data_IF_776863357906
#
_entry.id   IF_776863357906
#
_cell.length_a   1.000
_cell.length_b   1.000
_cell.length_c   1.000
_cell.angle_alpha   90.00
_cell.angle_beta   90.00
_cell.angle_gamma   90.00
#
_symmetry.space_group_name_H-M   'P 1'
#
loop_
_entity.id
_entity.type
_entity.pdbx_description
1 polymer ?
#
# COMPACT_ATOMS: atom_id res chain seq x y z
N UNK A 1 9.10 9.80 -18.71
CA UNK A 1 7.99 8.38 -18.22
C UNK A 1 6.67 8.80 -18.14
N UNK A 2 5.89 9.84 -17.68
CA UNK A 2 4.22 9.65 -17.31
C UNK A 2 3.89 10.29 -18.62
N UNK A 3 4.35 11.48 -19.50
CA UNK A 3 4.11 11.92 -20.75
C UNK A 3 4.04 10.46 -22.06
N UNK A 4 5.43 10.19 -21.64
CA UNK A 4 5.50 8.58 -22.59
C UNK A 4 4.36 7.52 -22.51
N UNK A 5 3.99 7.49 -21.18
CA UNK A 5 3.07 6.63 -21.05
C UNK A 5 1.67 6.94 -20.96
N UNK A 6 0.99 8.46 -21.47
CA UNK A 6 0.39 8.85 -21.74
C UNK A 6 0.22 8.74 -23.37
N UNK A 7 1.08 9.07 -23.78
CA UNK A 7 1.17 9.17 -25.61
C UNK A 7 1.07 7.43 -25.99
N UNK A 8 1.82 6.64 -25.02
CA UNK A 8 1.52 5.16 -25.69
C UNK A 8 -0.01 5.02 -25.51
N UNK A 9 -1.25 5.17 -24.20
CA UNK A 9 -2.34 4.83 -23.96
C UNK A 9 -3.00 5.35 -25.17
N UNK A 10 -2.72 6.63 -25.45
CA UNK A 10 -3.24 7.41 -26.83
C UNK A 10 -3.66 6.87 -27.62
N UNK A 11 -2.13 6.32 -28.17
CA UNK A 11 -1.67 5.39 -29.65
C UNK A 11 -1.81 4.34 -29.93
N UNK A 12 -1.83 3.37 -28.83
CA UNK A 12 -1.67 2.19 -29.02
C UNK A 12 -3.20 0.82 -29.53
N UNK A 13 -2.97 0.37 -30.22
CA UNK A 13 -3.83 -0.85 -30.60
C UNK A 13 -4.72 -1.25 -29.22
N UNK A 14 -5.88 -1.80 -29.36
CA UNK A 14 -6.57 -2.44 -29.05
C UNK A 14 -6.11 -3.61 -28.19
N UNK A 15 -5.59 -4.43 -29.11
CA UNK A 15 -4.92 -5.71 -29.48
C UNK A 15 -3.15 -5.61 -28.26
N UNK A 16 -2.88 -4.44 -27.63
CA UNK A 16 -1.99 -4.80 -27.42
C UNK A 16 -1.66 -3.84 -26.07
N UNK A 17 -3.04 -3.25 -25.83
CA UNK A 17 -3.53 -2.40 -24.17
C UNK A 17 -3.33 -3.39 -22.74
N UNK A 18 -3.78 -4.51 -23.18
CA UNK A 18 -2.76 -4.91 -21.58
C UNK A 18 -1.43 -5.31 -21.53
N UNK A 19 -0.61 -5.24 -22.64
CA UNK A 19 1.02 -5.12 -22.34
C UNK A 19 1.48 -4.12 -21.97
N UNK A 20 0.75 -2.74 -22.68
CA UNK A 20 1.03 -1.28 -21.75
C UNK A 20 0.46 -1.22 -20.67
N UNK A 21 -0.73 -1.49 -20.58
CA UNK A 21 -1.20 -1.83 -18.80
C UNK A 21 -0.33 -2.41 -17.98
N UNK A 22 0.26 -3.11 -18.23
CA UNK A 22 1.09 -4.26 -17.64
C UNK A 22 2.43 -3.69 -17.16
N UNK A 23 3.04 -3.03 -18.29
CA UNK A 23 3.97 -1.96 -17.81
C UNK A 23 4.23 -0.46 -16.89
N UNK A 24 2.45 -0.05 -17.12
CA UNK A 24 1.99 1.35 -16.12
C UNK A 24 1.88 0.42 -14.79
N UNK A 25 1.59 -0.84 -14.46
CA UNK A 25 1.03 -1.65 -13.28
C UNK A 25 2.86 -1.55 -12.81
N UNK A 26 4.09 -2.14 -13.33
CA UNK A 26 4.96 -2.20 -13.39
C UNK A 26 5.87 -1.00 -12.64
N UNK A 27 5.40 -0.09 -13.33
CA UNK A 27 5.68 1.80 -12.66
C UNK A 27 5.11 1.99 -11.76
N UNK A 28 4.52 1.34 -11.25
CA UNK A 28 3.16 1.59 -9.44
C UNK A 28 1.61 2.32 -10.18
N UNK A 29 1.50 2.63 -11.47
CA UNK A 29 0.62 3.26 -12.09
C UNK A 29 -0.69 2.09 -12.32
N UNK A 30 -1.42 1.51 -10.79
CA UNK A 30 -2.22 0.14 -11.09
C UNK A 30 -3.83 1.30 -11.40
N UNK A 31 -4.01 0.05 -12.26
CA UNK A 31 -5.50 0.53 -12.77
C UNK A 31 -6.31 0.03 -11.46
N UNK A 32 -7.45 0.72 -10.77
CA UNK A 32 -8.33 0.15 -10.03
C UNK A 32 -9.51 -0.22 -10.62
N UNK A 33 -10.03 -1.82 -9.61
CA UNK A 33 -11.09 -2.26 -10.13
C UNK A 33 -12.42 -1.81 -11.12
N UNK A 34 -13.34 -0.38 -10.77
CA UNK A 34 -13.98 -0.01 -11.58
C UNK A 34 -13.12 1.60 -12.33
N UNK A 35 -12.06 1.54 -12.15
CA UNK A 35 -11.94 2.85 -13.36
C UNK A 35 -11.11 2.10 -14.64
N UNK A 36 -11.91 2.71 -15.76
CA UNK A 36 -11.95 2.43 -17.08
C UNK A 36 -10.39 2.99 -17.49
N UNK A 37 -9.70 2.89 -19.02
CA UNK A 37 -8.85 3.11 -19.32
C UNK A 37 -8.59 4.98 -19.79
N UNK A 38 -9.82 5.53 -19.83
CA UNK A 38 -10.06 7.24 -20.09
C UNK A 38 -9.68 7.37 -18.89
N UNK A 39 -9.97 6.78 -17.83
CA UNK A 39 -10.24 7.79 -16.45
C UNK A 39 -8.66 7.64 -15.51
N UNK A 40 -8.26 6.74 -15.98
CA UNK A 40 -6.81 5.78 -15.53
C UNK A 40 -5.76 7.34 -17.23
N UNK A 41 -6.22 7.64 -17.58
CA UNK A 41 -5.43 8.43 -18.86
C UNK A 41 -5.34 9.76 -18.10
N UNK A 42 -6.87 9.77 -17.55
CA UNK A 42 -6.91 11.15 -17.33
C UNK A 42 -6.82 11.74 -15.70
N UNK A 43 -6.55 10.81 -15.04
CA UNK A 43 -6.11 10.56 -13.27
C UNK A 43 -4.11 11.02 -14.05
N UNK A 44 -3.44 9.70 -14.64
CA UNK A 44 -1.90 10.44 -14.92
C UNK A 44 -1.72 11.30 -15.66
N UNK A 45 -2.56 11.70 -16.32
CA UNK A 45 -2.63 13.74 -17.04
C UNK A 45 -2.60 14.35 -15.69
N UNK A 46 -3.75 14.23 -14.92
CA UNK A 46 -3.75 15.63 -13.24
C UNK A 46 -2.70 15.13 -12.55
N UNK A 47 -1.98 13.81 -12.60
CA UNK A 47 -0.27 13.58 -11.79
C UNK A 47 0.81 13.88 -12.02
N UNK A 48 1.04 14.34 -13.88
CA UNK A 48 1.72 14.42 -14.43
C UNK A 48 1.75 16.36 -14.32
N UNK A 49 0.74 16.62 -14.36
CA UNK A 49 0.56 18.03 -13.93
C UNK A 49 0.72 18.57 -12.76
N UNK A 50 0.05 18.28 -11.62
CA UNK A 50 0.55 17.94 -10.13
C UNK A 50 2.27 17.89 -10.13
N UNK A 51 2.93 17.11 -10.43
CA UNK A 51 4.15 16.85 -10.44
C UNK A 51 5.17 17.96 -10.99
N UNK A 52 4.42 18.43 -12.22
CA UNK A 52 5.33 19.61 -12.53
C UNK A 52 5.51 20.74 -12.15
N UNK A 53 3.67 20.65 -11.37
CA UNK A 53 4.12 22.28 -10.47
C UNK A 53 4.45 21.69 -8.95
N UNK A 54 4.80 20.74 -8.66
CA UNK A 54 5.62 20.81 -7.01
C UNK A 54 6.91 21.53 -7.00
N UNK A 55 7.66 21.48 -8.00
CA UNK A 55 8.70 23.27 -7.91
C UNK A 55 8.11 24.29 -7.96
N UNK A 56 7.08 24.43 -8.44
CA UNK A 56 6.28 25.85 -8.55
C UNK A 56 5.51 26.53 -7.62
N UNK A 57 4.30 25.46 -6.80
CA UNK A 57 3.66 25.54 -6.10
C UNK A 57 4.23 26.94 -5.06
N UNK A 58 3.44 27.48 -4.21
CA UNK A 58 4.66 28.16 -3.33
C UNK A 58 4.03 27.29 -1.67
N UNK A 59 2.86 26.54 -2.07
CA UNK A 59 1.93 26.01 -0.56
C UNK A 59 3.20 24.31 -0.76
N UNK A 60 3.03 24.07 -2.09
CA UNK A 60 4.52 22.34 -1.85
C UNK A 60 5.97 23.38 -1.85
N UNK A 61 6.18 24.22 -2.25
CA UNK A 61 7.44 24.85 -1.87
C UNK A 61 7.58 24.71 -0.43
N UNK A 62 6.54 25.33 0.14
CA UNK A 62 6.68 25.71 1.71
C UNK A 62 6.49 24.35 2.17
N UNK A 63 6.20 23.28 1.81
CA UNK A 63 6.17 22.10 2.67
C UNK A 63 7.58 21.26 2.33
N UNK A 64 8.36 21.67 1.19
CA UNK A 64 9.74 20.82 0.81
C UNK A 64 10.93 21.94 1.08
N UNK A 65 10.55 23.38 1.98
CA UNK A 65 11.93 24.34 1.92
C UNK A 65 12.85 23.31 2.42
N UNK A 66 13.73 23.81 2.71
CA UNK A 66 14.77 23.53 3.56
C UNK A 66 15.11 21.98 3.64
N UNK A 67 14.04 20.98 2.85
CA UNK A 67 14.18 19.55 3.10
C UNK A 67 15.10 18.66 1.81
N UNK A 68 16.21 18.45 2.51
CA UNK A 68 17.10 17.56 1.12
C UNK A 68 16.09 16.22 0.74
N UNK A 69 16.59 16.08 -0.72
CA UNK A 69 16.13 14.71 -1.36
C UNK A 69 16.58 14.11 -0.97
N UNK A 70 15.88 12.60 -0.85
CA UNK A 70 16.13 11.45 -0.54
C UNK A 70 17.40 10.86 -1.76
N UNK A 71 18.42 10.25 -0.90
CA UNK A 71 19.56 9.88 -2.23
C UNK A 71 19.04 8.95 -2.96
N UNK A 72 19.53 8.50 -3.96
CA UNK A 72 19.06 7.77 -5.26
C UNK A 72 19.54 6.42 -4.60
N UNK A 73 20.67 5.96 -4.02
CA UNK A 73 20.98 4.61 -3.38
C UNK A 73 19.78 4.45 -2.67
N UNK A 74 19.33 5.26 -1.95
CA UNK A 74 18.10 4.87 -0.58
C UNK A 74 16.77 4.23 -1.59
N UNK A 75 16.33 5.36 -2.42
CA UNK A 75 15.24 4.94 -3.84
C UNK A 75 15.46 3.94 -4.50
N UNK A 76 16.75 3.36 -4.79
CA UNK A 76 16.95 2.18 -5.39
C UNK A 76 16.95 0.99 -4.22
N UNK A 77 17.76 1.07 -3.04
CA UNK A 77 16.95 0.11 -2.07
C UNK A 77 15.39 -0.36 -1.89
N UNK A 78 14.41 0.53 -1.60
CA UNK A 78 13.22 0.77 -1.16
C UNK A 78 12.47 0.23 -2.71
N UNK A 79 13.15 0.50 -3.78
CA UNK A 79 12.62 -0.44 -5.18
C UNK A 79 12.62 -1.38 -5.26
N UNK A 80 13.89 -2.09 -4.76
CA UNK A 80 14.22 -3.47 -4.69
C UNK A 80 13.13 -4.23 -3.99
N UNK A 81 12.74 -3.25 -2.80
CA UNK A 81 12.19 -4.34 -1.70
C UNK A 81 10.35 -4.56 -2.56
N UNK A 82 10.14 -2.89 -3.29
CA UNK A 82 8.58 -3.23 -3.67
C UNK A 82 8.37 -4.59 -4.89
N UNK A 83 9.83 -4.13 -5.34
CA UNK A 83 9.98 -4.99 -6.62
C UNK A 83 10.54 -6.78 -6.73
N UNK A 84 10.85 -7.34 -5.20
CA UNK A 84 10.67 -7.89 -5.13
C UNK A 84 9.42 -8.64 -4.42
N UNK A 85 8.83 -8.25 -3.74
CA UNK A 85 7.64 -8.52 -2.90
C UNK A 85 6.39 -8.15 -3.61
N UNK A 86 6.23 -7.28 -4.53
CA UNK A 86 5.08 -7.04 -4.89
C UNK A 86 5.41 -6.61 -6.68
N UNK A 87 6.45 -7.03 -7.01
CA UNK A 87 6.95 -7.00 -8.84
C UNK A 87 6.24 -5.60 -9.66
N UNK A 88 6.67 -4.55 -8.52
CA UNK A 88 6.63 -3.07 -9.28
C UNK A 88 7.75 -1.99 -8.37
N UNK A 89 8.05 -0.79 -9.35
CA UNK A 89 9.07 0.10 -9.09
C UNK A 89 8.48 1.41 -9.21
N UNK A 90 8.41 2.38 -8.27
CA UNK A 90 7.72 3.37 -8.56
C UNK A 90 8.78 4.97 -8.59
N UNK A 91 9.48 4.75 -10.10
CA UNK A 91 10.60 5.47 -9.66
C UNK A 91 10.30 6.98 -9.99
N UNK A 92 8.93 7.59 -9.95
CA UNK A 92 8.78 8.82 -10.68
C UNK A 92 8.21 9.37 -9.25
N UNK A 93 8.41 8.82 -7.88
CA UNK A 93 7.52 9.06 -6.84
C UNK A 93 8.23 10.34 -6.36
N UNK A 94 8.19 11.50 -5.84
CA UNK A 94 8.65 12.71 -4.90
C UNK A 94 9.15 12.04 -3.60
N UNK A 95 10.35 12.19 -3.01
CA UNK A 95 10.63 11.69 -1.65
C UNK A 95 11.68 13.26 -1.12
N UNK A 96 11.25 13.47 0.14
CA UNK A 96 12.41 14.03 1.10
C UNK A 96 12.62 13.62 2.51
N UNK A 97 13.55 14.30 2.99
CA UNK A 97 13.44 14.12 4.37
C UNK A 97 13.03 15.42 4.88
N UNK A 98 11.89 15.66 6.12
CA UNK A 98 11.63 16.26 6.59
C UNK A 98 11.13 15.67 8.17
N UNK A 99 11.30 15.94 9.50
CA UNK A 99 10.90 16.01 10.97
C UNK A 99 9.42 17.14 10.77
N UNK A 100 9.10 17.80 10.31
CA UNK A 100 8.53 19.22 10.04
C UNK A 100 6.79 17.96 9.72
N UNK A 101 7.30 17.32 8.47
CA UNK A 101 5.58 16.96 8.44
C UNK A 101 5.91 15.49 8.95
N UNK A 102 6.88 14.85 9.08
CA UNK A 102 6.57 13.39 9.72
C UNK A 102 6.05 13.57 11.32
N UNK A 103 6.80 14.41 11.79
CA UNK A 103 6.42 14.57 13.66
C UNK A 103 7.80 13.76 14.30
N UNK A 104 7.93 13.93 15.55
CA UNK A 104 8.43 12.73 15.99
C UNK A 104 7.78 11.60 16.27
N UNK A 105 6.43 10.85 16.25
CA UNK A 105 6.22 9.85 16.18
C UNK A 105 6.13 9.13 15.28
N UNK A 106 6.20 9.33 13.62
CA UNK A 106 6.63 8.45 12.82
C UNK A 106 7.85 8.97 12.01
N UNK A 107 7.80 7.56 11.33
CA UNK A 107 9.50 7.59 10.66
C UNK A 107 9.32 8.20 8.71
N UNK A 108 7.39 7.47 8.67
CA UNK A 108 7.89 8.73 6.98
C UNK A 108 5.78 8.79 7.34
N UNK A 109 5.60 9.76 6.36
CA UNK A 109 4.50 9.90 5.71
C UNK A 109 4.17 10.39 4.75
N UNK A 110 3.19 9.55 3.80
CA UNK A 110 2.79 10.04 2.74
C UNK A 110 1.44 11.15 2.68
N UNK A 111 1.45 11.95 2.48
CA UNK A 111 1.01 12.80 1.98
C UNK A 111 0.37 13.09 0.88
N UNK A 112 -1.07 13.02 0.59
CA UNK A 112 -2.24 13.05 -0.85
C UNK A 112 -2.60 14.40 -1.19
N UNK A 113 -2.39 14.36 -1.83
CA UNK A 113 -3.13 16.09 -2.68
C UNK A 113 -4.41 15.58 -3.27
N UNK A 114 -5.48 15.77 -3.23
CA UNK A 114 -6.86 15.53 -3.96
C UNK A 114 -7.02 14.41 -4.67
N UNK A 115 -6.43 13.39 -3.86
CA UNK A 115 -6.09 12.09 -4.18
C UNK A 115 -5.48 11.31 -5.50
N UNK A 116 -4.29 12.16 -6.01
CA UNK A 116 -3.95 11.92 -6.98
C UNK A 116 -2.39 12.25 -6.85
N UNK A 117 -1.98 13.70 -6.17
CA UNK A 117 -0.72 13.11 -6.11
C UNK A 117 0.20 12.87 -4.60
N UNK A 118 0.53 12.09 -4.66
CA UNK A 118 1.44 11.38 -3.81
C UNK A 118 2.69 12.06 -3.12
N UNK A 119 3.18 12.73 -2.15
CA UNK A 119 4.71 13.56 -1.69
C UNK A 119 5.01 12.35 -0.54
N UNK A 120 6.05 12.07 -0.69
CA UNK A 120 6.32 11.00 0.36
C UNK A 120 7.80 11.97 1.32
N UNK A 121 7.50 11.89 2.64
CA UNK A 121 8.51 12.55 3.75
C UNK A 121 9.34 11.69 4.87
N UNK A 122 9.99 11.79 4.55
CA UNK A 122 11.08 10.39 5.75
C UNK A 122 11.39 11.42 6.96
N UNK A 123 11.30 11.00 7.68
CA UNK A 123 11.92 11.49 9.10
C UNK A 123 13.64 11.89 9.14
N UNK A 124 14.43 13.56 9.52
CA UNK A 124 15.54 13.48 9.12
C UNK A 124 16.23 12.64 9.96
N UNK A 125 15.97 12.15 10.60
CA UNK A 125 16.88 11.08 11.74
C UNK A 125 17.06 9.76 10.92
N UNK A 126 16.72 9.66 9.91
CA UNK A 126 17.42 8.88 8.96
C UNK A 126 18.69 9.03 7.87
N UNK A 127 18.74 10.41 7.83
CA UNK A 127 19.27 11.15 7.03
C UNK A 127 21.04 10.64 7.80
N UNK A 128 21.14 10.63 8.94
CA UNK A 128 22.24 10.50 9.46
C UNK A 128 22.80 8.73 9.70
N UNK A 129 21.78 8.26 9.89
CA UNK A 129 21.82 6.74 9.98
C UNK A 129 21.72 5.64 9.35
N UNK A 130 20.74 5.69 8.76
CA UNK A 130 19.66 4.82 7.90
C UNK A 130 18.73 4.39 8.86
N UNK A 131 18.33 4.89 9.95
CA UNK A 131 17.64 4.25 10.85
C UNK A 131 16.47 5.40 11.95
N UNK A 132 15.29 5.30 12.11
CA UNK A 132 15.31 6.12 13.12
C UNK A 132 14.20 5.21 14.31
N UNK A 133 14.12 5.42 14.95
CA UNK A 133 13.55 4.72 15.93
C UNK A 133 13.02 3.27 15.79
N UNK A 134 14.24 2.40 15.49
CA UNK A 134 14.55 0.95 15.22
C UNK A 134 13.14 0.52 13.72
N UNK A 135 13.11 1.70 12.84
CA UNK A 135 12.66 1.16 11.47
C UNK A 135 14.16 1.61 10.78
N UNK A 136 14.03 0.91 9.88
CA UNK A 136 15.27 1.49 8.44
C UNK A 136 14.44 1.99 7.45
N UNK A 137 15.40 2.91 7.27
CA UNK A 137 14.77 4.13 6.12
C UNK A 137 14.65 3.19 4.55
N UNK A 138 15.02 2.26 3.96
CA UNK A 138 14.33 1.97 2.66
C UNK A 138 13.35 1.08 2.96
N UNK A 139 13.22 -0.01 4.30
CA UNK A 139 11.85 -0.06 4.56
C UNK A 139 10.82 0.45 4.79
N UNK A 140 10.78 1.46 5.21
CA UNK A 140 9.64 2.83 5.54
C UNK A 140 9.35 3.44 4.32
N UNK A 141 10.46 3.75 3.08
CA UNK A 141 10.11 4.33 1.71
C UNK A 141 9.50 3.24 0.74
N UNK A 142 9.64 2.12 1.28
CA UNK A 142 8.77 1.03 0.20
C UNK A 142 7.71 0.87 0.94
N UNK A 143 7.70 0.87 2.38
CA UNK A 143 6.11 0.92 2.55
C UNK A 143 5.52 2.11 2.29
N UNK A 144 5.39 3.12 2.14
CA UNK A 144 5.14 4.70 1.97
C UNK A 144 5.00 4.19 0.50
N UNK A 145 5.66 3.90 -0.46
CA UNK A 145 5.39 3.37 -1.88
C UNK A 145 4.33 2.81 -2.21
N UNK A 146 4.12 1.95 -1.05
CA UNK A 146 2.90 0.67 -1.57
C UNK A 146 1.60 1.48 -1.47
N UNK A 147 1.30 2.36 0.05
CA UNK A 147 0.35 3.73 0.20
C UNK A 147 0.19 4.19 -1.20
N UNK A 148 1.42 4.72 -1.38
CA UNK A 148 1.26 5.83 -2.78
C UNK A 148 0.29 5.17 -3.92
N UNK A 149 0.95 4.02 -4.60
CA UNK A 149 0.81 3.23 -5.58
C UNK A 149 -0.85 2.69 -5.69
N UNK A 150 -1.60 2.66 -3.82
CA UNK A 150 -2.79 2.32 -3.82
C UNK A 150 -3.64 3.35 -3.24
N UNK A 151 -3.02 4.92 -3.89
CA UNK A 151 -4.15 5.69 -3.77
C UNK A 151 -4.98 5.87 -4.87
N UNK A 152 -5.19 4.88 -6.07
CA UNK A 152 -6.62 5.36 -6.67
C UNK A 152 -7.42 3.90 -6.45
N UNK A 153 -6.92 3.20 -4.99
CA UNK A 153 -8.01 2.26 -4.42
C UNK A 153 -9.03 2.89 -3.52
N UNK A 154 -10.24 2.39 -3.01
CA UNK A 154 -10.75 2.81 -1.81
C UNK A 154 -10.24 2.92 -0.70
N UNK A 155 -10.38 2.75 0.25
CA UNK A 155 -9.70 2.65 1.77
C UNK A 155 -9.58 0.95 2.04
N UNK A 156 -9.08 0.70 2.62
CA UNK A 156 -8.79 -0.56 2.89
C UNK A 156 -8.32 -1.42 3.83
N UNK A 157 -9.14 -2.23 4.41
CA UNK A 157 -8.69 -3.32 5.79
C UNK A 157 -7.32 -3.98 5.78
N UNK A 158 -6.94 -3.89 4.57
CA UNK A 158 -5.59 -4.60 4.59
C UNK A 158 -4.37 -3.72 4.32
N UNK A 159 -4.40 -2.14 4.09
CA UNK A 159 -4.00 -1.58 3.51
C UNK A 159 -2.37 -1.34 4.46
N UNK A 160 -2.64 -1.40 5.91
CA UNK A 160 -1.00 -1.77 6.53
C UNK A 160 -0.34 -3.31 6.24
N UNK A 161 -1.27 -3.91 6.25
CA UNK A 161 -0.94 -5.39 5.65
C UNK A 161 -0.18 -5.44 4.66
N UNK A 162 -0.46 -4.71 3.46
CA UNK A 162 0.48 -4.76 2.61
C UNK A 162 1.54 -4.34 2.77
N UNK A 163 1.50 -2.79 3.27
CA UNK A 163 2.84 -1.91 3.37
C UNK A 163 3.72 -2.49 4.79
N UNK A 164 3.78 -3.25 5.46
CA UNK A 164 3.93 -3.73 6.56
C UNK A 164 4.94 -5.18 5.90
N UNK A 165 4.48 -5.40 4.89
CA UNK A 165 4.85 -7.26 4.28
C UNK A 165 6.26 -6.74 3.48
N UNK A 166 6.72 -5.50 3.20
CA UNK A 166 7.99 -5.12 2.99
C UNK A 166 9.13 -5.51 4.35
N UNK A 167 8.91 -4.95 5.42
CA UNK A 167 9.28 -4.98 7.05
C UNK A 167 10.05 -6.41 7.58
N UNK A 168 11.74 -6.04 7.67
CA UNK A 168 11.83 -7.45 8.24
C UNK A 168 11.85 -7.90 9.29
N UNK A 169 10.99 -6.80 10.42
CA UNK A 169 10.31 -7.57 11.57
C UNK A 169 9.40 -7.89 10.91
N UNK A 170 8.73 -9.14 11.71
CA UNK A 170 7.90 -10.07 12.40
C UNK A 170 6.98 -9.68 12.78
N UNK A 171 6.81 -9.09 13.48
CA UNK A 171 6.39 -8.35 14.52
C UNK A 171 5.05 -6.83 13.51
N UNK A 172 6.16 -6.44 13.05
CA UNK A 172 5.21 -5.86 12.16
C UNK A 172 4.61 -6.22 11.01
N UNK A 173 5.06 -7.21 10.55
CA UNK A 173 4.15 -8.03 9.72
C UNK A 173 2.80 -8.73 9.74
N UNK A 174 2.74 -8.88 11.07
CA UNK A 174 1.89 -9.80 11.91
C UNK A 174 0.53 -8.29 12.52
N UNK A 175 0.94 -7.60 13.38
CA UNK A 175 0.46 -6.79 13.86
C UNK A 175 0.52 -5.31 13.34
N UNK A 176 1.00 -5.29 12.22
CA UNK A 176 1.14 -3.57 11.69
C UNK A 176 -0.44 -3.25 11.33
N UNK A 177 -1.19 -3.95 10.45
CA UNK A 177 -2.49 -4.18 10.20
C UNK A 177 -3.51 -3.50 11.26
N UNK A 178 -3.11 -3.47 12.14
CA UNK A 178 -3.73 -2.77 13.94
C UNK A 178 -3.74 -1.71 13.29
N UNK A 179 -2.39 -0.83 13.15
CA UNK A 179 -2.23 0.12 13.51
C UNK A 179 -2.60 1.24 11.54
N UNK A 180 -3.44 0.96 11.26
CA UNK A 180 -4.04 1.25 10.05
C UNK A 180 -5.04 2.68 10.34
N UNK A 181 -5.64 2.52 11.30
CA UNK A 181 -6.41 3.88 12.49
C UNK A 181 -5.87 3.72 13.64
N UNK A 182 -5.98 5.08 13.78
CA UNK A 182 -5.28 5.53 15.33
C UNK A 182 -6.20 4.82 16.84
N UNK A 183 -7.59 4.64 16.28
CA UNK A 183 -8.66 4.69 17.58
C UNK A 183 -8.44 2.73 17.40
N UNK A 184 -8.23 1.97 16.68
CA UNK A 184 -7.83 0.21 16.70
C UNK A 184 -6.80 0.38 17.96
N UNK A 185 -5.63 0.44 17.85
CA UNK A 185 -4.86 0.60 18.79
C UNK A 185 -4.84 0.82 20.58
N UNK A 186 -5.66 2.11 19.96
CA UNK A 186 -6.14 2.37 21.50
C UNK A 186 -7.03 1.79 21.46
N UNK A 187 -8.15 1.48 21.40
CA UNK A 187 -9.19 0.82 21.84
C UNK A 187 -8.74 -0.70 22.41
N UNK A 188 -7.84 -1.61 21.30
CA UNK A 188 -6.92 -2.90 22.07
C UNK A 188 -6.30 -2.64 22.94
N UNK A 189 -4.77 -1.69 23.32
CA UNK A 189 -4.05 -1.57 24.54
C UNK A 189 -4.66 -0.93 25.64
N UNK A 190 -5.99 0.06 25.24
CA UNK A 190 -6.51 0.75 26.31
C UNK A 190 -7.56 0.16 26.90
N UNK A 191 -8.07 -0.73 26.39
CA UNK A 191 -9.08 -1.62 26.73
C UNK A 191 -8.56 -2.88 27.52
N UNK A 192 -7.02 -3.16 27.19
CA UNK A 192 -6.66 -4.38 27.66
C UNK A 192 -6.24 -3.93 28.73
N UNK A 193 -5.63 -2.59 29.11
CA UNK A 193 -4.90 -1.94 30.46
C UNK A 193 -6.17 -1.34 31.53
N UNK A 194 -7.21 -0.79 30.90
CA UNK A 194 -8.21 -0.77 32.05
C UNK A 194 -8.99 -2.18 32.53
N UNK A 195 -9.27 -3.18 31.75
CA UNK A 195 -9.27 -4.31 32.12
C UNK A 195 -8.89 -4.43 33.39
N UNK A 196 -7.66 -4.80 33.08
CA UNK A 196 -6.20 -5.37 34.06
C UNK A 196 -6.81 -4.12 35.40
N UNK A 197 -6.86 -2.81 35.04
CA UNK A 197 -6.89 -2.29 36.60
C UNK A 197 -8.15 -2.22 36.74
N UNK A 198 -9.35 -2.65 35.81
CA UNK A 198 -10.42 -3.02 37.11
C UNK A 198 -10.72 -4.06 37.47
N UNK A 199 -10.36 -5.53 37.07
CA UNK A 199 -9.82 -6.50 37.70
C UNK A 199 -9.44 -6.13 39.33
N UNK A 200 -8.07 -5.41 39.09
CA UNK A 200 -7.29 -4.97 40.68
C UNK A 200 -8.43 -5.13 41.48
N UNK A 201 -9.08 -4.06 40.88
CA UNK A 201 -9.60 -3.11 41.26
C UNK A 201 -10.85 -3.84 42.46
N UNK A 202 -11.28 -4.63 41.75
CA UNK A 202 -12.74 -5.97 42.51
C UNK A 202 -13.70 -5.59 41.27
N UNK A 203 -13.99 -4.68 40.24
CA UNK A 203 -15.12 -4.49 39.65
C UNK A 203 -14.90 -5.52 38.84
N UNK A 204 -15.68 -6.32 38.75
CA UNK A 204 -15.33 -7.53 37.70
C UNK A 204 -16.34 -7.23 36.64
N UNK A 205 -17.49 -6.67 37.17
CA UNK A 205 -18.73 -6.62 35.67
C UNK A 205 -17.86 -5.81 34.64
N UNK A 206 -17.50 -4.18 34.93
CA UNK A 206 -17.09 -3.60 34.15
C UNK A 206 -16.06 -4.04 33.35
N UNK A 207 -14.78 -4.64 34.09
CA UNK A 207 -13.54 -5.27 33.17
C UNK A 207 -14.17 -5.79 32.12
N UNK A 208 -15.37 -6.82 32.28
CA UNK A 208 -15.56 -7.93 31.04
C UNK A 208 -16.35 -7.30 30.37
N UNK A 209 -16.71 -5.51 30.00
CA UNK A 209 -17.60 -4.87 29.15
C UNK A 209 -16.14 -4.26 28.63
N UNK A 210 -15.06 -3.76 29.26
CA UNK A 210 -13.88 -3.51 29.07
C UNK A 210 -13.15 -4.69 27.95
N UNK A 211 -12.99 -5.00 28.41
CA UNK A 211 -12.61 -6.68 27.36
C UNK A 211 -13.29 -6.74 26.40
N UNK A 212 -14.51 -6.35 25.67
CA UNK A 212 -15.06 -6.93 24.67
C UNK A 212 -14.61 -6.07 23.44
N UNK A 213 -13.76 -4.56 23.32
CA UNK A 213 -13.47 -4.29 22.54
C UNK A 213 -11.73 -5.01 21.64
N UNK A 214 -11.43 -5.01 22.47
CA UNK A 214 -9.78 -6.03 22.39
C UNK A 214 -10.36 -6.68 21.89
N UNK A 215 -10.79 -8.23 22.48
CA UNK A 215 -11.18 -9.52 21.89
C UNK A 215 -11.98 -9.65 20.64
N UNK A 216 -13.02 -8.48 20.05
CA UNK A 216 -13.52 -7.94 18.76
C UNK A 216 -12.58 -7.33 17.82
N UNK A 217 -11.51 -6.51 18.18
CA UNK A 217 -10.51 -5.90 17.43
C UNK A 217 -9.49 -7.45 16.88
N UNK A 218 -9.12 -8.08 17.95
CA UNK A 218 -8.35 -9.23 17.63
C UNK A 218 -8.84 -10.65 16.96
N UNK A 219 -10.12 -10.57 16.91
CA UNK A 219 -10.97 -11.88 16.52
C UNK A 219 -10.79 -11.28 14.84
N UNK A 220 -11.27 -10.11 14.62
CA UNK A 220 -11.36 -9.04 13.02
C UNK A 220 -10.17 -9.60 12.59
N UNK A 221 -8.90 -8.80 13.05
CA UNK A 221 -7.72 -8.61 12.77
C UNK A 221 -7.15 -10.41 12.50
N UNK A 222 -7.51 -11.28 13.20
CA UNK A 222 -7.50 -12.86 12.86
C UNK A 222 -8.47 -13.08 11.44
N UNK A 223 -9.58 -12.72 11.28
CA UNK A 223 -10.60 -13.09 9.94
C UNK A 223 -9.91 -12.59 8.88
N UNK A 224 -9.22 -11.50 8.74
CA UNK A 224 -8.83 -10.47 8.38
C UNK A 224 -7.54 -11.31 7.39
N UNK A 225 -6.24 -11.84 8.46
CA UNK A 225 -5.30 -12.76 8.46
C UNK A 225 -5.50 -14.46 7.61
N UNK A 226 -6.42 -14.78 8.35
CA UNK A 226 -6.89 -15.73 7.34
C UNK A 226 -7.55 -15.94 5.83
N UNK A 227 -8.06 -14.49 5.90
CA UNK A 227 -9.29 -14.58 4.29
C UNK A 227 -7.88 -14.46 3.56
N UNK A 228 -6.70 -13.34 3.30
CA UNK A 228 -6.04 -13.04 2.60
C UNK A 228 -4.61 -14.16 2.41
N UNK A 229 -4.62 -14.70 3.42
CA UNK A 229 -3.99 -15.82 3.75
C UNK A 229 -4.76 -16.73 2.61
N UNK A 230 -6.04 -17.23 2.66
CA UNK A 230 -6.88 -18.49 2.10
C UNK A 230 -6.91 -17.40 0.64
N UNK A 231 -6.81 -16.57 0.44
CA UNK A 231 -6.83 -15.56 -1.14
C UNK A 231 -4.99 -15.72 -1.94
N UNK A 232 -4.20 -15.63 -0.97
CA UNK A 232 -2.75 -15.84 -1.75
C UNK A 232 -2.69 -17.93 -1.84
N UNK A 233 -2.96 -18.63 -1.12
CA UNK A 233 -3.10 -19.81 -1.21
C UNK A 233 -3.68 -20.24 -2.71
N UNK A 234 -4.99 -19.47 -2.55
CA UNK A 234 -5.76 -19.84 -4.35
C UNK A 234 -5.05 -19.43 -5.58
N UNK A 235 -4.66 -18.33 -5.40
CA UNK A 235 -4.05 -17.58 -6.12
C UNK A 235 -2.60 -18.40 -6.91
N UNK A 236 -1.65 -18.81 -5.60
CA UNK A 236 -0.63 -19.93 -6.09
C UNK A 236 -1.18 -21.43 -6.16
N UNK A 237 -2.19 -21.83 -5.92
CA UNK A 237 -3.04 -22.87 -6.91
C UNK A 237 -3.20 -22.71 -8.22
N UNK A 238 -3.98 -21.71 -8.38
CA UNK A 238 -4.04 -21.16 -9.92
C UNK A 238 -2.56 -20.63 -10.68
N UNK A 239 -1.86 -20.90 -10.34
CA UNK A 239 -0.45 -21.22 -11.07
C UNK A 239 -0.12 -19.48 -10.94
N UNK A 240 -0.66 -18.26 -9.79
CA UNK A 240 -0.50 -16.83 -9.81
C UNK A 240 0.36 -16.73 -8.91
N UNK A 241 1.25 -15.70 -8.79
CA UNK A 241 2.05 -14.77 -8.04
C UNK A 241 1.30 -14.31 -6.43
N UNK A 242 1.30 -14.50 -5.28
CA UNK A 242 0.66 -13.34 -4.58
C UNK A 242 0.89 -11.98 -4.64
N UNK A 243 2.03 -11.62 -4.99
CA UNK A 243 2.00 -10.09 -5.58
C UNK A 243 0.72 -9.44 -6.28
N UNK A 244 -0.22 -10.52 -6.89
CA UNK A 244 -1.34 -9.86 -7.23
C UNK A 244 -2.37 -9.30 -6.07
N UNK A 245 -1.99 -9.94 -5.12
CA UNK A 245 -2.93 -9.26 -4.27
C UNK A 245 -2.77 -7.75 -3.86
N UNK A 246 -1.95 -7.11 -3.99
CA UNK A 246 -2.31 -5.86 -3.96
C UNK A 246 -2.33 -4.98 -4.85
N UNK A 247 -3.15 -5.68 -5.72
CA UNK A 247 -3.60 -5.11 -7.00
C UNK A 247 -5.30 -4.97 -6.81
N UNK A 248 -5.44 -5.67 -5.49
CA UNK A 248 -7.42 -6.27 -5.97
C UNK A 248 -7.84 -5.33 -4.20
N UNK A 249 -8.79 -5.17 -4.70
CA UNK A 249 -10.05 -4.22 -3.77
C UNK A 249 -10.02 -5.67 -3.10
N UNK A 250 -10.92 -5.19 -1.32
CA UNK A 250 -11.15 -6.00 -0.18
C UNK A 250 -12.53 -6.59 -0.85
N UNK A 251 -13.08 -6.71 -1.11
CA UNK A 251 -14.11 -7.51 -2.25
C UNK A 251 -14.01 -8.51 -3.20
N UNK A 252 -12.76 -8.11 -3.72
CA UNK A 252 -11.93 -9.27 -4.83
C UNK A 252 -11.18 -10.54 -4.05
N UNK A 253 -10.79 -9.84 -2.80
CA UNK A 253 -9.79 -10.96 -1.54
C UNK A 253 -10.97 -11.53 -1.60
N UNK A 254 -11.79 -10.92 -1.08
CA UNK A 254 -12.80 -11.45 -0.24
C UNK A 254 -13.70 -13.11 -1.48
N UNK A 255 -13.57 -12.60 -2.70
CA UNK A 255 -14.28 -13.22 -3.41
C UNK A 255 -13.79 -13.83 -3.62
N UNK A 256 -11.94 -14.10 -4.25
CA UNK A 256 -11.17 -15.07 -4.19
C UNK A 256 -10.68 -15.98 -3.10
N UNK A 257 -10.78 -15.09 -2.03
CA UNK A 257 -10.97 -16.68 -0.62
C UNK A 257 -11.92 -17.35 -0.43
N UNK A 258 -13.18 -17.52 -1.66
CA UNK A 258 -14.25 -18.24 -1.46
C UNK A 258 -14.25 -18.96 -2.71
N UNK A 259 -13.27 -18.58 -3.96
CA UNK A 259 -13.74 -19.40 -5.32
C UNK A 259 -12.70 -20.59 -5.30
N UNK A 260 -13.10 -21.05 -6.39
CA UNK A 260 -11.85 -22.25 -6.75
C UNK A 260 -11.52 -21.61 -7.40
N UNK A 261 -9.75 -22.30 -7.79
CA UNK A 261 -8.40 -21.89 -8.62
C UNK A 261 -9.02 -21.81 -9.73
N UNK A 262 -9.68 -22.72 -10.46
CA UNK A 262 -10.15 -22.91 -11.68
C UNK A 262 -10.95 -21.84 -12.31
N UNK A 263 -12.02 -21.13 -11.16
CA UNK A 263 -12.63 -20.40 -11.12
C UNK A 263 -11.64 -18.66 -11.62
N UNK A 264 -10.50 -18.59 -10.68
CA UNK A 264 -9.86 -17.86 -10.82
C UNK A 264 -9.18 -17.51 -12.50
N UNK A 265 -9.10 -18.36 -13.18
CA UNK A 265 -8.86 -17.84 -14.69
C UNK A 265 -9.41 -17.78 -15.26
N UNK A 266 -11.18 -17.80 -15.37
CA UNK A 266 -12.20 -17.35 -16.21
C UNK A 266 -12.21 -15.88 -15.40
N UNK A 267 -11.59 -15.03 -14.44
CA UNK A 267 -11.91 -13.81 -14.55
C UNK A 267 -11.10 -13.04 -15.69
N UNK A 268 -10.52 -13.41 -16.64
CA UNK A 268 -10.01 -12.89 -17.78
C UNK A 268 -11.14 -12.55 -18.61
N UNK A 269 -12.66 -13.16 -18.24
CA UNK A 269 -13.31 -12.54 -19.14
C UNK A 269 -14.23 -11.67 -18.23
N UNK A 270 -14.18 -10.94 -17.13
CA UNK A 270 -14.89 -10.48 -16.24
C UNK A 270 -14.24 -8.84 -17.04
N UNK A 271 -12.96 -8.52 -16.98
CA UNK A 271 -12.31 -7.07 -17.69
C UNK A 271 -10.98 -7.15 -17.87
N UNK A 272 -10.51 -6.23 -18.78
CA UNK A 272 -9.42 -6.15 -18.99
C UNK A 272 -8.13 -6.13 -18.76
N UNK A 273 -8.69 -5.38 -17.23
CA UNK A 273 -8.32 -5.53 -15.72
C UNK A 273 -7.67 -6.74 -15.11
N UNK A 274 -8.58 -7.57 -15.13
CA UNK A 274 -8.42 -9.13 -14.94
C UNK A 274 -7.47 -9.73 -16.22
N UNK A 275 -7.68 -9.79 -17.31
CA UNK A 275 -7.00 -10.22 -19.05
C UNK A 275 -5.11 -10.21 -18.22
N UNK A 276 -5.10 -8.53 -18.16
CA UNK A 276 -3.59 -7.70 -18.07
C UNK A 276 -2.74 -8.24 -16.60
N UNK A 277 -3.99 -8.81 -15.35
CA UNK A 277 -3.05 -9.07 -14.16
C UNK A 277 -2.93 -10.73 -14.24
N UNK A 278 -3.72 -11.10 -14.95
CA UNK A 278 -3.55 -12.72 -15.09
C UNK A 278 -2.34 -13.13 -16.02
N UNK A 279 -2.08 -12.31 -17.13
CA UNK A 279 -0.96 -12.55 -17.71
C UNK A 279 0.35 -12.10 -17.02
N UNK A 280 0.31 -11.04 -16.46
CA UNK A 280 1.71 -10.36 -15.60
C UNK A 280 1.60 -11.11 -14.31
N UNK A 281 0.95 -11.88 -13.68
CA UNK A 281 1.43 -12.23 -12.93
C UNK A 281 1.50 -13.78 -12.39
N UNK A 282 1.38 -14.82 -13.96
CA UNK A 282 1.70 -15.86 -13.87
C UNK A 282 2.91 -16.29 -12.76
N UNK A 283 3.13 -16.63 -12.81
CA UNK A 283 4.40 -17.36 -11.91
C UNK A 283 5.24 -18.19 -12.89
N UNK A 284 5.88 -17.94 -13.05
CA UNK A 284 7.24 -18.03 -13.63
C UNK A 284 7.97 -19.27 -13.33
N UNK A 285 6.86 -20.61 -13.00
CA UNK A 285 7.20 -22.05 -13.14
C UNK A 285 6.37 -22.62 -11.66
N UNK A 286 5.99 -23.40 -11.18
CA UNK A 286 6.15 -24.09 -9.94
C UNK A 286 6.97 -24.95 -9.78
#
# INVERSE_FOLDING_TARGET
MICDFLEKLRTVAPRDLPGVLGELDGAGFFLAPDESVSQLTERLSALADGLSLVPEDPLLTKLTADTPEVSDTLKDRAHELTSQKFRFRMKWIPVWYSSRQTGIFSAGVLLEIDRILPLVFLNNGFACKGKYMGYDAAETLAHEMIHAARIAFPASAYEEYFSCHVNRSAFRRTVGNLFRRWYLPLLFFGGVTMTVFLLVAGWRFWSALLLLPPVLIFSREIILHRRIRAAGEKLRRAGLDEALLLRLSDSEIFALSRSKPEEIMLKKNESLRWAMLLEKFRSEKG
#
